data_IF_999458865523
#
_entry.id   IF_999458865523
#
_cell.length_a   1.000
_cell.length_b   1.000
_cell.length_c   1.000
_cell.angle_alpha   90.00
_cell.angle_beta   90.00
_cell.angle_gamma   90.00
#
_symmetry.space_group_name_H-M   'P 1'
#
loop_
_entity.id
_entity.type
_entity.pdbx_description
1 polymer ?
#
# COMPACT_ATOMS: atom_id res chain seq x y z
N UNK A 1 -12.45 -1.23 10.44
CA UNK A 1 -11.85 -1.42 8.90
C UNK A 1 -10.22 -1.99 9.48
N UNK A 2 -10.24 -2.56 8.42
CA UNK A 2 -8.91 -3.47 8.78
C UNK A 2 -8.07 -3.60 7.50
N UNK A 3 -6.64 -2.95 7.29
CA UNK A 3 -6.27 -2.94 5.87
C UNK A 3 -4.98 -4.18 6.15
N UNK A 4 -5.12 -5.30 5.60
CA UNK A 4 -3.94 -5.95 5.30
C UNK A 4 -3.01 -5.88 4.24
N UNK A 5 -2.12 -4.90 4.65
CA UNK A 5 -1.06 -4.24 3.23
C UNK A 5 0.27 -5.72 3.41
N UNK A 6 0.69 -6.42 2.05
CA UNK A 6 1.71 -6.82 1.79
C UNK A 6 2.96 -5.86 0.94
N UNK A 7 3.57 -5.64 1.52
CA UNK A 7 4.94 -5.54 0.62
C UNK A 7 5.85 -6.54 -0.08
N UNK A 8 5.59 -6.91 -1.49
CA UNK A 8 6.80 -7.53 -1.63
C UNK A 8 7.89 -6.74 -2.50
N UNK A 9 9.01 -7.02 -2.01
CA UNK A 9 10.02 -6.72 -2.26
C UNK A 9 10.84 -7.89 -2.83
N UNK A 10 11.27 -8.47 -3.66
CA UNK A 10 12.13 -9.16 -4.37
C UNK A 10 13.49 -8.66 -4.16
N UNK A 11 14.09 -9.17 -3.65
CA UNK A 11 15.85 -8.71 -3.47
C UNK A 11 16.30 -9.79 -4.37
N UNK A 12 15.98 -9.78 -6.02
CA UNK A 12 16.86 -10.50 -6.58
C UNK A 12 18.44 -9.78 -6.97
N UNK A 13 19.45 -10.54 -6.70
CA UNK A 13 20.75 -9.69 -6.42
C UNK A 13 21.43 -9.92 -8.21
N UNK A 14 22.15 -8.97 -7.85
CA UNK A 14 23.20 -8.75 -8.75
C UNK A 14 22.75 -7.49 -9.73
N UNK A 15 23.17 -6.55 -9.81
CA UNK A 15 23.83 -5.58 -10.95
C UNK A 15 22.73 -3.99 -11.24
N UNK A 16 22.14 -3.52 -10.29
CA UNK A 16 22.53 -2.07 -10.62
C UNK A 16 21.11 -1.19 -11.04
N UNK A 17 20.14 -2.16 -11.37
CA UNK A 17 18.81 -1.80 -11.57
C UNK A 17 18.00 -1.57 -10.18
N UNK A 18 17.51 -0.39 -9.84
CA UNK A 18 16.62 -0.43 -8.48
C UNK A 18 15.18 -0.87 -8.91
N UNK A 19 15.39 -2.23 -8.83
CA UNK A 19 13.70 -3.35 -9.44
C UNK A 19 13.05 -2.32 -8.44
N UNK A 20 11.58 -1.94 -8.97
CA UNK A 20 10.27 -1.15 -8.40
C UNK A 20 9.72 -2.32 -7.49
N UNK A 21 9.80 -1.99 -6.33
CA UNK A 21 8.87 -2.81 -5.83
C UNK A 21 7.53 -2.47 -6.25
N UNK A 22 7.13 -4.04 -5.49
CA UNK A 22 5.46 -3.76 -5.51
C UNK A 22 4.28 -3.84 -4.10
N UNK A 23 3.35 -3.04 -3.83
CA UNK A 23 2.94 -3.33 -2.71
C UNK A 23 1.34 -3.57 -3.13
N UNK A 24 0.68 -4.58 -2.37
CA UNK A 24 -0.87 -5.09 -2.76
C UNK A 24 -0.98 -5.16 -1.34
N UNK A 25 -2.60 -5.35 -1.65
CA UNK A 25 -3.30 -5.19 0.00
C UNK A 25 -4.57 -5.39 -0.48
N UNK A 26 -5.24 -5.92 0.91
CA UNK A 26 -7.12 -5.69 0.46
C UNK A 26 -7.80 -4.92 1.52
N UNK A 27 -8.45 -3.81 1.48
CA UNK A 27 -9.14 -3.21 2.58
C UNK A 27 -10.20 -3.92 2.37
N UNK A 28 -10.11 -4.40 4.48
CA UNK A 28 -11.66 -5.01 4.89
C UNK A 28 -12.44 -4.44 6.07
N UNK A 29 -13.40 -4.57 6.22
CA UNK A 29 -14.01 -3.63 7.46
C UNK A 29 -13.52 -4.44 9.14
N UNK A 30 -13.82 -4.34 9.97
CA UNK A 30 -14.01 -5.19 11.46
C UNK A 30 -14.78 -6.39 11.35
N UNK A 31 -15.55 -6.78 10.24
CA UNK A 31 -16.47 -7.70 10.18
C UNK A 31 -15.48 -8.40 8.96
N UNK A 32 -13.76 -8.05 8.58
CA UNK A 32 -13.22 -8.55 7.77
C UNK A 32 -13.98 -9.02 5.92
N UNK A 33 -15.38 -7.82 6.07
CA UNK A 33 -16.08 -8.07 4.48
C UNK A 33 -14.79 -7.04 3.53
N UNK A 34 -14.86 -7.22 2.54
CA UNK A 34 -14.36 -6.42 1.46
C UNK A 34 -14.85 -4.76 1.45
N UNK A 35 -14.22 -3.97 1.41
CA UNK A 35 -14.85 -2.84 1.40
C UNK A 35 -14.21 -2.09 -0.73
N UNK A 36 -15.04 -2.12 -1.17
CA UNK A 36 -15.31 -2.27 -2.82
C UNK A 36 -15.25 0.04 -3.01
N UNK A 37 -14.54 0.34 -3.81
CA UNK A 37 -14.48 1.85 -3.30
C UNK A 37 -14.06 3.05 -2.96
N UNK A 38 -12.96 1.83 -1.94
CA UNK A 38 -11.84 2.62 -0.96
C UNK A 38 -11.09 3.49 -1.51
N UNK A 39 -10.42 4.60 -1.63
CA UNK A 39 -9.24 5.40 -2.08
C UNK A 39 -8.43 5.56 -1.69
N UNK A 40 -7.34 4.72 -2.29
CA UNK A 40 -5.93 4.61 -1.44
C UNK A 40 -4.84 5.33 -2.04
N UNK A 41 -4.10 6.23 -1.31
CA UNK A 41 -3.28 7.31 -1.73
C UNK A 41 -2.06 6.87 -0.91
N UNK A 42 -0.86 6.62 -2.02
CA UNK A 42 0.46 6.69 -0.99
C UNK A 42 1.01 8.08 -1.72
N UNK A 43 1.82 8.35 -0.43
CA UNK A 43 2.87 9.62 0.25
C UNK A 43 3.80 8.69 0.10
N UNK A 44 4.72 10.07 -0.22
CA UNK A 44 6.73 9.31 0.38
C UNK A 44 6.80 10.24 1.77
N UNK A 45 8.35 9.95 1.64
CA UNK A 45 8.77 10.65 3.05
C UNK A 45 8.20 11.87 3.60
N UNK A 46 8.43 12.85 2.05
CA UNK A 46 7.90 14.23 1.82
C UNK A 46 6.76 14.60 1.65
N UNK A 47 5.80 13.70 1.83
CA UNK A 47 4.41 14.06 2.10
C UNK A 47 3.85 14.37 0.31
N UNK A 48 4.55 13.84 -0.07
CA UNK A 48 4.73 13.96 -1.41
C UNK A 48 3.22 12.85 -2.27
N UNK A 49 2.11 12.87 -2.82
CA UNK A 49 1.20 11.64 -3.18
C UNK A 49 2.50 10.98 -4.56
N UNK A 50 1.89 9.95 -4.59
CA UNK A 50 3.42 9.34 -5.58
C UNK A 50 1.99 8.88 -6.45
N UNK A 51 1.33 8.01 -5.77
CA UNK A 51 0.46 7.07 -6.64
C UNK A 51 -1.23 7.25 -5.54
N UNK A 52 -1.97 6.93 -6.49
CA UNK A 52 -3.35 7.24 -5.92
C UNK A 52 -4.14 5.66 -6.67
N UNK A 53 -4.77 4.71 -5.78
CA UNK A 53 -5.52 3.75 -6.41
C UNK A 53 -6.94 3.42 -5.97
N UNK A 54 -8.01 3.43 -6.30
CA UNK A 54 -9.31 2.86 -5.80
C UNK A 54 -9.34 1.23 -6.01
N UNK A 55 -9.70 0.44 -4.65
CA UNK A 55 -10.01 -0.64 -4.34
C UNK A 55 -11.23 -0.88 -4.73
N UNK A 56 -10.87 -2.06 -5.81
CA UNK A 56 -12.29 -2.58 -6.35
C UNK A 56 -13.04 -3.64 -5.61
N UNK A 57 -14.37 -3.69 -6.05
CA UNK A 57 -15.58 -4.40 -5.57
C UNK A 57 -14.91 -5.07 -4.06
N UNK A 58 -14.21 -5.82 -4.63
CA UNK A 58 -13.29 -6.86 -3.62
C UNK A 58 -12.43 -6.19 -2.78
N UNK A 59 -12.17 -5.21 -2.61
CA UNK A 59 -11.38 -4.22 -1.58
C UNK A 59 -9.18 -4.27 -1.67
N UNK A 60 -9.95 -5.17 -3.14
CA UNK A 60 -8.42 -4.98 -3.60
C UNK A 60 -7.70 -4.10 -4.13
N UNK A 61 -6.54 -3.72 -4.16
CA UNK A 61 -5.33 -2.55 -3.95
C UNK A 61 -4.27 -2.88 -4.73
N UNK A 62 -3.70 -2.42 -5.60
CA UNK A 62 -2.25 -2.75 -5.77
C UNK A 62 -1.27 -1.45 -6.38
N UNK A 63 -0.03 -1.47 -6.10
CA UNK A 63 0.96 -0.12 -6.07
C UNK A 63 2.10 -1.22 -7.17
N UNK A 64 2.78 -0.72 -7.90
CA UNK A 64 3.85 -1.19 -8.83
C UNK A 64 4.82 -0.08 -9.39
N UNK A 65 5.65 -0.36 -9.55
CA UNK A 65 7.10 0.56 -9.89
C UNK A 65 7.68 1.63 -8.73
N UNK A 66 7.20 1.45 -7.53
CA UNK A 66 7.73 2.07 -6.18
C UNK A 66 9.30 2.14 -6.11
N UNK A 67 10.08 3.23 -5.76
CA UNK A 67 11.32 3.00 -5.37
C UNK A 67 11.48 2.48 -3.97
N UNK A 68 12.29 2.66 -3.79
CA UNK A 68 12.96 1.84 -1.79
C UNK A 68 12.89 3.34 -1.40
N UNK A 69 11.85 3.70 -0.15
CA UNK A 69 11.53 4.67 0.90
C UNK A 69 10.88 4.16 2.00
N UNK A 70 10.56 5.45 2.91
CA UNK A 70 9.20 5.45 3.37
C UNK A 70 8.02 6.19 2.41
N UNK A 71 7.41 5.24 3.05
CA UNK A 71 6.14 5.36 2.49
C UNK A 71 4.75 5.49 3.64
N UNK A 72 3.91 6.65 3.25
CA UNK A 72 2.70 6.48 4.15
C UNK A 72 1.52 6.45 3.19
N UNK A 73 0.53 5.06 3.38
CA UNK A 73 -0.75 4.95 2.76
C UNK A 73 -1.93 5.14 3.84
N UNK A 74 -2.73 5.81 2.89
CA UNK A 74 -3.84 6.25 3.46
C UNK A 74 -5.11 5.73 2.86
N UNK A 75 -5.88 5.12 3.56
CA UNK A 75 -6.99 4.54 3.06
C UNK A 75 -8.33 5.87 3.50
N UNK A 76 -9.12 6.10 2.25
CA UNK A 76 -10.64 6.29 2.31
C UNK A 76 -11.11 5.98 2.02
N UNK A 77 -12.59 5.38 2.87
CA UNK A 77 -13.25 4.59 2.88
C UNK A 77 -14.54 4.55 1.45
N UNK A 78 -14.32 6.23 0.70
CA UNK A 78 -15.02 6.73 -0.61
C UNK A 78 -16.51 6.42 -0.12
N UNK A 79 -16.85 5.56 0.32
CA UNK A 79 -18.02 5.40 0.02
C UNK A 79 -19.28 5.42 1.45
N UNK A 80 -19.24 6.11 2.40
CA UNK A 80 -20.39 6.48 3.49
C UNK A 80 -19.19 6.78 5.03
N UNK A 81 -19.64 6.70 5.97
CA UNK A 81 -19.15 7.08 7.34
C UNK A 81 -17.78 6.00 7.06
N UNK A 82 -16.95 5.57 6.50
CA UNK A 82 -15.99 4.64 7.07
C UNK A 82 -14.87 5.91 7.17
N UNK A 83 -13.74 5.65 8.48
CA UNK A 83 -13.30 6.36 8.94
C UNK A 83 -12.18 6.16 8.41
N UNK A 84 -11.23 7.56 7.92
CA UNK A 84 -10.35 7.15 6.99
C UNK A 84 -9.04 6.59 7.53
N UNK A 85 -8.04 5.67 7.40
CA UNK A 85 -7.39 5.19 8.02
C UNK A 85 -6.00 5.47 7.27
N UNK A 86 -4.86 5.67 8.60
CA UNK A 86 -3.79 6.03 7.95
C UNK A 86 -2.88 4.97 8.07
N UNK A 87 -1.66 4.45 7.56
CA UNK A 87 -0.83 2.92 7.64
C UNK A 87 0.74 3.53 7.31
N UNK A 88 0.98 4.04 8.04
CA UNK A 88 2.85 3.96 7.36
C UNK A 88 3.51 2.65 7.27
N UNK A 89 4.11 2.55 6.12
CA UNK A 89 4.61 1.50 5.19
C UNK A 89 6.25 1.48 5.28
N UNK A 90 7.03 0.86 5.73
CA UNK A 90 8.68 0.73 5.19
C UNK A 90 8.52 0.38 4.47
N UNK A 91 9.05 0.65 2.84
CA UNK A 91 9.70 -0.09 1.75
C UNK A 91 10.79 -0.03 1.62
N UNK A 92 11.14 -0.70 2.80
CA UNK A 92 12.67 -1.04 2.67
C UNK A 92 13.13 -2.11 1.79
N UNK A 93 14.55 -1.66 0.73
CA UNK A 93 14.50 -2.88 -0.32
C UNK A 93 15.44 -4.00 0.78
N UNK A 94 15.66 -3.81 1.98
CA UNK A 94 16.16 -4.79 2.57
C UNK A 94 15.18 -6.28 3.59
N UNK A 95 15.76 -7.36 3.27
CA UNK A 95 15.23 -8.39 4.08
C UNK A 95 15.28 -8.00 5.33
N UNK A 96 14.01 -7.94 5.97
CA UNK A 96 14.22 -8.34 7.47
C UNK A 96 15.23 -9.46 7.75
N UNK A 97 16.43 -8.87 8.27
CA UNK A 97 17.84 -9.67 8.77
C UNK A 97 17.41 -10.30 10.15
N UNK A 98 16.46 -10.93 10.19
CA UNK A 98 16.50 -12.11 11.29
C UNK A 98 17.18 -12.39 12.36
#
# INVERSE_FOLDING_TARGET
MVFSLYACGSSGGGGGAVAPLSLSGVVTDSDREPVGGASVTLYDDTGGAVATVTADAAGRYGFRGIANGTYTLQADGGVGTFPSEMGDITLSGVVPTV
#
